data_IF_713228509799
#
_entry.id   IF_713228509799
#
_cell.length_a   1.000
_cell.length_b   1.000
_cell.length_c   1.000
_cell.angle_alpha   90.00
_cell.angle_beta   90.00
_cell.angle_gamma   90.00
#
_symmetry.space_group_name_H-M   'P 1'
#
loop_
_entity.id
_entity.type
_entity.pdbx_description
1 polymer ?
2 water ?
#
# COMPACT_ATOMS: atom_id res chain seq x y z
N UNK A 7 23.92 -9.15 20.64
CA UNK A 7 22.95 -9.15 19.54
C UNK A 7 21.94 -7.99 19.67
N UNK A 8 21.86 -7.07 18.67
CA UNK A 8 20.88 -5.96 18.76
C UNK A 8 19.46 -6.49 18.63
N UNK A 9 18.51 -5.92 19.39
CA UNK A 9 17.11 -6.37 19.32
C UNK A 9 16.17 -5.23 19.01
N UNK A 10 15.02 -5.54 18.37
CA UNK A 10 13.95 -4.60 18.03
C UNK A 10 12.79 -4.82 19.00
N UNK A 11 12.22 -3.77 19.60
CA UNK A 11 11.05 -3.95 20.49
C UNK A 11 9.86 -4.42 19.61
N UNK A 12 9.77 -3.90 18.36
CA UNK A 12 8.74 -4.19 17.34
C UNK A 12 9.27 -3.67 16.01
N UNK A 13 8.65 -4.09 14.90
CA UNK A 13 9.08 -3.69 13.53
C UNK A 13 7.85 -3.24 12.76
N UNK A 14 7.82 -1.95 12.40
CA UNK A 14 6.68 -1.32 11.74
C UNK A 14 7.14 -0.56 10.50
N UNK A 15 6.34 -0.63 9.44
CA UNK A 15 6.67 0.06 8.19
C UNK A 15 5.47 0.67 7.53
N UNK A 16 5.65 1.84 6.89
CA UNK A 16 4.64 2.50 6.09
C UNK A 16 5.29 2.77 4.73
N UNK A 17 4.62 2.38 3.66
CA UNK A 17 5.15 2.54 2.31
C UNK A 17 4.07 3.21 1.50
N UNK A 18 4.42 4.34 0.83
CA UNK A 18 3.49 5.11 -0.02
C UNK A 18 4.10 5.20 -1.40
N UNK A 19 3.27 4.91 -2.40
CA UNK A 19 3.65 5.03 -3.79
C UNK A 19 2.66 5.87 -4.55
N UNK A 20 3.11 7.01 -5.11
CA UNK A 20 2.24 7.90 -5.88
C UNK A 20 2.56 7.81 -7.36
N UNK A 21 1.56 7.50 -8.17
CA UNK A 21 1.70 7.27 -9.60
C UNK A 21 0.77 8.11 -10.45
N UNK A 22 -0.52 8.02 -10.14
CA UNK A 22 -1.59 8.65 -10.89
C UNK A 22 -1.87 10.08 -10.46
N UNK A 23 -1.07 10.98 -11.00
CA UNK A 23 -1.16 12.41 -10.70
C UNK A 23 -2.21 13.13 -11.57
N UNK A 24 -3.03 13.97 -10.93
CA UNK A 24 -4.06 14.77 -11.60
C UNK A 24 -3.45 15.82 -12.56
N UNK A 25 -2.47 16.59 -12.07
CA UNK A 25 -1.83 17.66 -12.83
C UNK A 25 -0.36 17.43 -13.17
N UNK A 26 0.19 16.22 -12.89
CA UNK A 26 1.60 15.99 -13.18
C UNK A 26 1.84 14.72 -13.98
N UNK A 27 3.03 14.53 -14.61
CA UNK A 27 3.26 13.26 -15.34
C UNK A 27 2.99 12.02 -14.49
N UNK A 28 2.36 11.03 -15.10
CA UNK A 28 2.10 9.78 -14.37
C UNK A 28 3.39 8.98 -14.24
N UNK A 29 3.57 8.30 -13.11
CA UNK A 29 4.77 7.50 -12.88
C UNK A 29 4.42 6.04 -13.04
N UNK A 30 5.41 5.20 -13.28
CA UNK A 30 5.10 3.78 -13.46
C UNK A 30 5.67 2.87 -12.39
N UNK A 31 6.94 3.13 -12.00
CA UNK A 31 7.69 2.31 -11.04
C UNK A 31 7.13 2.19 -9.60
N UNK A 32 6.47 3.20 -8.98
CA UNK A 32 5.96 2.99 -7.59
C UNK A 32 5.06 1.78 -7.36
N UNK A 33 4.23 1.38 -8.36
CA UNK A 33 3.31 0.22 -8.33
C UNK A 33 4.02 -1.07 -7.89
N UNK A 34 4.93 -1.60 -8.75
CA UNK A 34 5.69 -2.83 -8.50
C UNK A 34 6.68 -2.65 -7.32
N UNK A 35 7.34 -1.47 -7.22
CA UNK A 35 8.33 -1.19 -6.17
C UNK A 35 7.70 -1.27 -4.74
N UNK A 36 6.58 -0.59 -4.52
CA UNK A 36 5.88 -0.69 -3.22
C UNK A 36 5.38 -2.13 -2.96
N UNK A 37 4.82 -2.80 -4.00
CA UNK A 37 4.33 -4.17 -3.93
C UNK A 37 5.47 -5.13 -3.50
N UNK A 38 6.63 -5.06 -4.17
CA UNK A 38 7.79 -5.88 -3.86
C UNK A 38 8.46 -5.53 -2.53
N UNK A 39 8.50 -4.25 -2.17
CA UNK A 39 9.10 -3.89 -0.88
C UNK A 39 8.26 -4.37 0.30
N UNK A 40 6.91 -4.31 0.15
CA UNK A 40 5.94 -4.80 1.13
C UNK A 40 6.22 -6.27 1.42
N UNK A 41 6.40 -7.09 0.37
CA UNK A 41 6.65 -8.52 0.56
C UNK A 41 7.97 -8.77 1.26
N UNK A 42 9.04 -8.06 0.83
CA UNK A 42 10.38 -8.16 1.41
C UNK A 42 10.39 -7.83 2.90
N UNK A 43 9.78 -6.69 3.28
CA UNK A 43 9.67 -6.30 4.69
C UNK A 43 8.83 -7.26 5.51
N UNK A 44 7.68 -7.76 4.96
CA UNK A 44 6.86 -8.72 5.72
C UNK A 44 7.65 -9.97 6.05
N UNK A 45 8.52 -10.40 5.12
CA UNK A 45 9.44 -11.53 5.31
C UNK A 45 10.34 -11.28 6.50
N UNK A 46 10.74 -10.01 6.76
CA UNK A 46 11.62 -9.61 7.87
C UNK A 46 10.86 -9.30 9.18
N UNK A 47 9.54 -9.64 9.24
CA UNK A 47 8.66 -9.47 10.38
C UNK A 47 8.23 -8.05 10.70
N UNK A 48 8.26 -7.19 9.69
CA UNK A 48 7.69 -5.86 9.83
C UNK A 48 6.18 -5.98 9.65
N UNK A 49 5.42 -5.20 10.42
CA UNK A 49 3.97 -5.07 10.25
C UNK A 49 3.90 -3.88 9.28
N UNK A 50 3.46 -4.13 8.05
CA UNK A 50 3.52 -3.16 6.95
C UNK A 50 2.16 -2.61 6.52
N UNK A 51 2.08 -1.31 6.30
CA UNK A 51 0.90 -0.73 5.67
C UNK A 51 1.44 -0.15 4.36
N UNK A 52 0.86 -0.55 3.20
CA UNK A 52 1.25 -0.06 1.87
C UNK A 52 0.10 0.68 1.23
N UNK A 53 0.37 1.90 0.71
CA UNK A 53 -0.72 2.70 0.19
C UNK A 53 -0.34 3.28 -1.15
N UNK A 54 -1.27 3.20 -2.09
CA UNK A 54 -1.07 3.70 -3.44
C UNK A 54 -1.94 4.93 -3.71
N UNK A 55 -1.37 5.98 -4.35
CA UNK A 55 -2.07 7.21 -4.80
C UNK A 55 -2.84 7.99 -3.72
N UNK A 56 -2.09 8.65 -2.82
CA UNK A 56 -2.70 9.39 -1.71
C UNK A 56 -2.75 10.88 -1.93
N UNK A 57 -3.80 11.54 -1.42
CA UNK A 57 -3.93 13.00 -1.52
C UNK A 57 -3.11 13.61 -0.39
N UNK A 58 -3.05 14.98 -0.34
CA UNK A 58 -2.30 15.68 0.71
C UNK A 58 -2.77 15.28 2.10
N UNK A 59 -4.10 15.37 2.35
CA UNK A 59 -4.73 15.03 3.63
C UNK A 59 -4.44 13.59 4.03
N UNK A 60 -4.59 12.65 3.07
CA UNK A 60 -4.34 11.21 3.26
C UNK A 60 -2.89 10.94 3.62
N UNK A 61 -1.94 11.58 2.91
CA UNK A 61 -0.51 11.44 3.20
C UNK A 61 -0.15 11.89 4.61
N UNK A 62 -0.59 13.10 5.00
CA UNK A 62 -0.35 13.65 6.34
C UNK A 62 -0.92 12.75 7.42
N UNK A 63 -2.14 12.21 7.22
CA UNK A 63 -2.78 11.34 8.21
C UNK A 63 -2.10 10.00 8.37
N UNK A 64 -1.62 9.41 7.25
CA UNK A 64 -0.93 8.13 7.29
C UNK A 64 0.43 8.27 7.96
N UNK A 65 1.19 9.35 7.63
CA UNK A 65 2.49 9.61 8.26
C UNK A 65 2.33 9.82 9.79
N UNK A 66 1.33 10.60 10.21
CA UNK A 66 1.03 10.85 11.62
C UNK A 66 0.76 9.56 12.37
N UNK A 67 -0.05 8.63 11.80
CA UNK A 67 -0.36 7.33 12.42
C UNK A 67 0.90 6.46 12.52
N UNK A 68 1.77 6.55 11.52
CA UNK A 68 3.01 5.77 11.54
C UNK A 68 3.94 6.29 12.65
N UNK A 69 4.08 7.62 12.77
CA UNK A 69 4.92 8.29 13.76
C UNK A 69 4.48 7.89 15.17
N UNK A 70 3.16 7.68 15.35
CA UNK A 70 2.56 7.29 16.61
C UNK A 70 2.99 5.91 17.11
N UNK A 71 3.46 5.04 16.18
CA UNK A 71 3.90 3.70 16.53
C UNK A 71 5.34 3.64 17.04
N UNK A 72 6.09 4.72 16.88
CA UNK A 72 7.51 4.75 17.16
C UNK A 72 7.89 4.93 18.61
N UNK A 73 7.58 3.90 19.42
CA UNK A 73 7.88 3.87 20.85
C UNK A 73 9.35 3.48 21.06
N UNK A 74 9.85 3.61 22.31
CA UNK A 74 11.23 3.31 22.64
C UNK A 74 11.61 1.91 22.21
N UNK A 75 12.73 1.80 21.50
CA UNK A 75 13.28 0.54 21.03
C UNK A 75 12.68 -0.02 19.74
N UNK A 76 11.60 0.58 19.25
CA UNK A 76 10.92 0.11 18.02
C UNK A 76 11.74 0.41 16.76
N UNK A 77 11.69 -0.51 15.77
CA UNK A 77 12.30 -0.34 14.46
C UNK A 77 11.21 0.17 13.50
N UNK A 78 11.42 1.33 12.91
CA UNK A 78 10.45 1.88 11.95
C UNK A 78 11.07 2.01 10.57
N UNK A 79 10.26 1.85 9.51
CA UNK A 79 10.76 2.11 8.13
C UNK A 79 9.65 2.84 7.38
N UNK A 80 9.98 3.99 6.79
CA UNK A 80 9.04 4.78 6.01
C UNK A 80 9.62 4.91 4.60
N UNK A 81 8.82 4.57 3.60
CA UNK A 81 9.25 4.65 2.22
C UNK A 81 8.27 5.44 1.42
N UNK A 82 8.79 6.39 0.63
CA UNK A 82 7.95 7.12 -0.29
C UNK A 82 8.52 7.08 -1.69
N UNK A 83 7.68 6.74 -2.67
CA UNK A 83 8.08 6.80 -4.09
C UNK A 83 7.04 7.63 -4.84
N UNK A 84 7.53 8.63 -5.58
CA UNK A 84 6.66 9.52 -6.35
C UNK A 84 7.33 10.80 -6.77
N UNK A 85 6.54 11.82 -7.10
CA UNK A 85 7.13 13.11 -7.43
C UNK A 85 7.64 13.79 -6.16
N UNK A 86 8.77 14.47 -6.27
CA UNK A 86 9.36 15.25 -5.20
C UNK A 86 9.60 16.67 -5.67
N UNK A 87 9.77 17.58 -4.74
CA UNK A 87 9.99 19.01 -5.00
C UNK A 87 11.07 19.53 -4.06
N UNK A 88 11.99 20.38 -4.56
CA UNK A 88 13.04 20.97 -3.74
C UNK A 88 12.92 22.49 -3.77
N UNK A 89 12.90 23.13 -2.59
CA UNK A 89 12.79 24.59 -2.51
C UNK A 89 13.47 25.17 -1.27
N UNK A 90 14.54 25.97 -1.49
CA UNK A 90 15.36 26.64 -0.47
C UNK A 90 15.91 25.73 0.61
N UNK A 91 16.66 24.71 0.18
CA UNK A 91 17.27 23.74 1.08
C UNK A 91 16.32 22.72 1.68
N UNK A 92 15.03 22.77 1.30
CA UNK A 92 14.03 21.83 1.80
C UNK A 92 13.48 20.98 0.67
N UNK A 93 13.20 19.69 0.97
CA UNK A 93 12.64 18.75 0.01
C UNK A 93 11.22 18.40 0.44
N UNK A 94 10.34 18.15 -0.56
CA UNK A 94 8.92 17.91 -0.33
C UNK A 94 8.39 16.68 -1.09
N UNK A 95 7.47 15.91 -0.47
CA UNK A 95 6.77 14.79 -1.12
C UNK A 95 5.50 15.34 -1.72
N UNK A 96 5.29 15.07 -3.02
CA UNK A 96 4.14 15.57 -3.77
C UNK A 96 2.94 14.60 -3.80
N UNK A 97 1.79 14.98 -3.21
CA UNK A 97 0.59 14.12 -3.29
C UNK A 97 -0.07 14.16 -4.67
N UNK A 98 -0.89 13.15 -5.00
CA UNK A 98 -1.57 13.03 -6.31
C UNK A 98 -2.50 14.19 -6.72
N UNK A 99 -3.05 14.92 -5.72
CA UNK A 99 -3.99 16.04 -5.89
C UNK A 99 -3.29 17.41 -5.93
N UNK A 100 -1.95 17.43 -6.02
CA UNK A 100 -1.21 18.67 -6.02
C UNK A 100 -1.44 19.45 -7.32
N UNK A 101 -1.77 20.75 -7.20
CA UNK A 101 -2.00 21.54 -8.41
C UNK A 101 -0.68 21.84 -9.12
N UNK A 102 -0.76 22.16 -10.43
CA UNK A 102 0.42 22.52 -11.20
C UNK A 102 0.33 24.05 -11.45
N UNK A 103 1.36 24.87 -11.10
CA UNK A 103 2.69 24.53 -10.54
C UNK A 103 2.74 24.12 -9.05
N UNK A 104 3.89 23.53 -8.62
CA UNK A 104 4.14 23.06 -7.25
C UNK A 104 4.15 24.18 -6.23
N UNK A 105 3.47 23.94 -5.10
CA UNK A 105 3.46 24.85 -3.95
C UNK A 105 3.74 24.03 -2.69
N UNK A 106 4.62 24.55 -1.81
CA UNK A 106 5.03 23.93 -0.53
C UNK A 106 3.85 23.50 0.34
N UNK A 107 2.84 24.40 0.50
CA UNK A 107 1.65 24.17 1.32
C UNK A 107 0.82 22.94 0.92
N UNK A 108 0.92 22.54 -0.35
CA UNK A 108 0.21 21.37 -0.88
C UNK A 108 1.02 20.08 -0.69
N UNK A 109 2.29 20.18 -0.28
CA UNK A 109 3.22 19.07 -0.17
C UNK A 109 3.63 18.76 1.28
N UNK A 110 4.27 17.60 1.49
CA UNK A 110 4.75 17.21 2.82
C UNK A 110 6.23 17.47 2.91
N UNK A 111 6.62 18.27 3.91
CA UNK A 111 8.01 18.64 4.15
C UNK A 111 8.79 17.53 4.85
N UNK A 112 9.80 17.03 4.15
CA UNK A 112 10.70 15.94 4.54
C UNK A 112 11.47 16.33 5.81
N UNK A 113 11.99 17.58 5.85
CA UNK A 113 12.76 18.10 6.98
C UNK A 113 11.92 18.09 8.26
N UNK A 114 10.62 18.39 8.14
CA UNK A 114 9.70 18.38 9.30
C UNK A 114 9.46 16.98 9.82
N UNK A 115 9.38 15.97 8.92
CA UNK A 115 9.22 14.58 9.34
C UNK A 115 10.49 14.11 10.07
N UNK A 116 11.67 14.36 9.48
CA UNK A 116 13.01 14.06 10.05
C UNK A 116 13.12 14.64 11.50
N UNK A 117 12.64 15.89 11.68
CA UNK A 117 12.60 16.62 12.94
C UNK A 117 11.72 15.88 13.96
N UNK A 118 10.54 15.42 13.53
CA UNK A 118 9.66 14.66 14.41
C UNK A 118 10.27 13.28 14.73
N UNK A 119 10.98 12.66 13.76
CA UNK A 119 11.63 11.37 13.98
C UNK A 119 12.76 11.47 15.02
N UNK A 120 13.48 12.61 15.02
CA UNK A 120 14.62 12.91 15.92
C UNK A 120 14.24 13.00 17.42
N UNK A 121 12.94 13.19 17.70
CA UNK A 121 12.36 13.26 19.05
C UNK A 121 11.93 11.87 19.56
N UNK A 122 11.99 10.82 18.71
CA UNK A 122 11.64 9.47 19.11
C UNK A 122 12.88 8.77 19.69
N UNK A 123 12.65 7.70 20.44
CA UNK A 123 13.70 6.89 21.05
C UNK A 123 13.69 5.52 20.38
N UNK A 124 13.54 5.53 19.06
CA UNK A 124 13.56 4.33 18.24
C UNK A 124 14.88 3.64 18.31
N UNK A 125 14.83 2.33 18.22
CA UNK A 125 16.01 1.46 18.14
C UNK A 125 16.61 1.68 16.76
N UNK A 126 15.73 1.88 15.75
CA UNK A 126 16.15 2.18 14.38
C UNK A 126 15.02 2.86 13.63
N UNK A 127 15.34 3.88 12.83
CA UNK A 127 14.32 4.53 12.01
C UNK A 127 14.90 4.82 10.67
N UNK A 128 14.42 4.10 9.65
CA UNK A 128 14.88 4.19 8.25
C UNK A 128 13.86 4.93 7.45
N UNK A 129 14.28 6.04 6.81
CA UNK A 129 13.41 6.86 6.00
C UNK A 129 14.00 6.90 4.61
N UNK A 130 13.32 6.26 3.66
CA UNK A 130 13.80 6.22 2.28
C UNK A 130 12.89 6.98 1.34
N UNK A 131 13.46 7.87 0.50
CA UNK A 131 12.71 8.64 -0.49
C UNK A 131 13.20 8.20 -1.87
N UNK A 132 12.28 7.95 -2.76
CA UNK A 132 12.60 7.53 -4.11
C UNK A 132 11.81 8.48 -5.02
N UNK A 133 12.36 9.69 -5.23
CA UNK A 133 11.68 10.80 -5.87
C UNK A 133 12.16 11.25 -7.20
N UNK A 134 11.19 11.59 -8.04
CA UNK A 134 11.34 12.19 -9.36
C UNK A 134 11.30 13.68 -8.99
N UNK A 135 12.51 14.25 -8.86
CA UNK A 135 12.83 15.60 -8.38
C UNK A 135 12.52 16.73 -9.38
N UNK A 136 12.10 17.90 -8.84
CA UNK A 136 11.80 19.12 -9.60
C UNK A 136 12.09 20.40 -8.79
N UNK A 137 12.76 21.39 -9.42
CA UNK A 137 13.11 22.70 -8.86
C UNK A 137 12.76 23.80 -9.87
N UNK A 138 12.18 24.93 -9.39
CA UNK A 138 11.81 26.11 -10.19
C UNK A 138 11.32 27.25 -9.30
N UNK A 151 19.63 14.73 22.71
CA UNK A 151 20.68 13.88 23.26
C UNK A 151 20.52 12.40 22.92
N UNK A 152 19.47 11.72 23.46
CA UNK A 152 19.20 10.28 23.23
C UNK A 152 18.95 10.01 21.74
N UNK A 153 19.80 9.17 21.13
CA UNK A 153 19.75 8.82 19.70
C UNK A 153 18.39 8.23 19.24
N UNK A 154 17.94 8.67 18.05
CA UNK A 154 16.73 8.15 17.41
C UNK A 154 17.19 7.10 16.40
N UNK A 155 18.54 7.02 16.17
CA UNK A 155 19.17 6.09 15.23
C UNK A 155 18.50 6.19 13.84
N UNK A 156 18.48 7.43 13.28
CA UNK A 156 17.87 7.71 11.98
C UNK A 156 18.84 7.43 10.85
N UNK A 157 18.39 6.67 9.85
CA UNK A 157 19.13 6.39 8.63
C UNK A 157 18.20 6.90 7.52
N UNK A 158 18.66 7.92 6.78
CA UNK A 158 17.88 8.55 5.74
C UNK A 158 18.55 8.32 4.38
N UNK A 159 17.82 7.68 3.47
CA UNK A 159 18.26 7.41 2.09
C UNK A 159 17.45 8.23 1.10
N UNK A 160 18.14 9.02 0.27
CA UNK A 160 17.40 9.88 -0.65
C UNK A 160 17.88 9.71 -2.07
N UNK A 161 17.11 8.94 -2.86
CA UNK A 161 17.38 8.65 -4.25
C UNK A 161 16.60 9.63 -5.13
N UNK A 162 17.30 10.23 -6.10
CA UNK A 162 16.70 11.20 -7.01
C UNK A 162 16.75 10.70 -8.47
N UNK A 163 16.81 9.37 -8.66
CA UNK A 163 16.87 8.69 -9.97
C UNK A 163 15.54 8.08 -10.49
N UNK A 164 14.40 8.45 -9.86
CA UNK A 164 13.04 7.99 -10.20
C UNK A 164 12.63 8.48 -11.58
N UNK A 168 12.70 7.35 -15.03
CA UNK A 168 13.67 6.28 -15.27
C UNK A 168 13.26 4.96 -14.59
N UNK A 169 13.11 3.89 -15.41
CA UNK A 169 12.74 2.54 -14.99
C UNK A 169 13.06 1.51 -16.08
N UNK A 170 12.70 0.24 -15.82
CA UNK A 170 12.91 -0.86 -16.76
C UNK A 170 11.62 -1.68 -16.92
N UNK A 171 11.30 -2.02 -18.17
CA UNK A 171 10.14 -2.84 -18.51
C UNK A 171 10.53 -4.32 -18.47
N UNK A 172 9.72 -5.13 -17.77
CA UNK A 172 9.96 -6.57 -17.66
C UNK A 172 9.26 -7.33 -18.78
N UNK A 173 9.52 -8.65 -18.87
CA UNK A 173 8.93 -9.59 -19.83
C UNK A 173 7.40 -9.58 -19.70
N UNK A 174 6.92 -9.20 -18.50
CA UNK A 174 5.52 -9.07 -18.09
C UNK A 174 4.87 -7.77 -18.60
N UNK A 175 5.71 -6.77 -18.89
CA UNK A 175 5.26 -5.44 -19.33
C UNK A 175 5.12 -4.46 -18.19
N UNK A 176 5.50 -4.89 -16.96
CA UNK A 176 5.46 -4.10 -15.72
C UNK A 176 6.78 -3.33 -15.53
N UNK A 177 6.67 -2.11 -14.96
CA UNK A 177 7.79 -1.20 -14.71
C UNK A 177 8.44 -1.43 -13.35
N UNK A 178 9.79 -1.53 -13.30
CA UNK A 178 10.62 -1.74 -12.10
C UNK A 178 11.62 -0.57 -11.96
N UNK A 179 11.76 -0.03 -10.74
CA UNK A 179 12.63 1.11 -10.44
C UNK A 179 14.10 0.79 -10.22
N UNK A 180 14.97 1.79 -10.46
CA UNK A 180 16.44 1.67 -10.33
C UNK A 180 16.90 1.56 -8.86
N UNK A 181 16.44 2.45 -7.98
CA UNK A 181 16.79 2.36 -6.57
C UNK A 181 16.29 1.03 -5.97
N UNK A 182 15.05 0.61 -6.28
CA UNK A 182 14.49 -0.65 -5.75
C UNK A 182 15.17 -1.90 -6.30
N UNK A 183 15.59 -1.90 -7.56
CA UNK A 183 16.31 -3.02 -8.19
C UNK A 183 17.52 -3.42 -7.33
N UNK A 184 18.32 -2.42 -6.91
CA UNK A 184 19.52 -2.67 -6.12
C UNK A 184 19.20 -2.93 -4.66
N UNK A 185 18.19 -2.25 -4.14
CA UNK A 185 17.72 -2.41 -2.77
C UNK A 185 17.18 -3.80 -2.50
N UNK A 186 16.28 -4.31 -3.38
CA UNK A 186 15.68 -5.63 -3.21
C UNK A 186 16.70 -6.80 -3.18
N UNK A 187 17.86 -6.62 -3.86
CA UNK A 187 18.94 -7.60 -3.90
C UNK A 187 19.81 -7.62 -2.63
N UNK A 188 19.68 -6.60 -1.75
CA UNK A 188 20.51 -6.46 -0.53
C UNK A 188 19.77 -6.44 0.80
N UNK A 189 18.51 -6.01 0.79
CA UNK A 189 17.66 -5.84 1.97
C UNK A 189 17.51 -7.03 2.90
N UNK A 190 17.55 -8.28 2.39
CA UNK A 190 17.37 -9.47 3.22
C UNK A 190 18.65 -9.92 3.97
N UNK A 191 19.81 -9.33 3.63
CA UNK A 191 21.11 -9.68 4.24
C UNK A 191 21.23 -9.21 5.68
N UNK A 192 21.85 -10.05 6.55
CA UNK A 192 22.10 -9.75 7.96
C UNK A 192 23.39 -8.93 8.04
N UNK A 193 23.28 -7.64 7.72
CA UNK A 193 24.37 -6.67 7.71
C UNK A 193 23.78 -5.37 8.17
N UNK A 194 24.60 -4.54 8.86
CA UNK A 194 24.25 -3.21 9.34
C UNK A 194 23.60 -2.40 8.18
N UNK A 195 22.45 -1.77 8.42
CA UNK A 195 21.69 -1.04 7.39
C UNK A 195 22.50 -0.02 6.57
N UNK A 196 23.36 0.74 7.24
CA UNK A 196 24.21 1.77 6.64
C UNK A 196 25.24 1.16 5.70
N UNK A 197 25.73 -0.04 6.03
CA UNK A 197 26.70 -0.78 5.22
C UNK A 197 26.00 -1.26 3.94
N UNK A 198 24.73 -1.75 4.06
CA UNK A 198 23.92 -2.18 2.93
C UNK A 198 23.63 -1.03 1.98
N UNK A 199 23.25 0.13 2.53
CA UNK A 199 22.96 1.31 1.73
C UNK A 199 24.20 1.84 0.97
N UNK A 200 25.41 1.71 1.57
CA UNK A 200 26.67 2.12 0.93
C UNK A 200 26.92 1.21 -0.29
N UNK A 201 26.62 -0.09 -0.17
CA UNK A 201 26.73 -1.04 -1.28
C UNK A 201 25.74 -0.67 -2.39
N UNK A 202 24.48 -0.29 -2.03
CA UNK A 202 23.46 0.14 -3.00
C UNK A 202 23.95 1.38 -3.76
N UNK A 203 24.57 2.35 -3.04
CA UNK A 203 25.12 3.58 -3.65
C UNK A 203 26.24 3.24 -4.63
N UNK A 204 27.07 2.20 -4.31
CA UNK A 204 28.14 1.74 -5.20
C UNK A 204 27.56 1.08 -6.45
N UNK A 205 26.55 0.20 -6.27
CA UNK A 205 25.83 -0.48 -7.37
C UNK A 205 25.28 0.52 -8.36
N UNK A 206 24.65 1.59 -7.86
CA UNK A 206 24.07 2.66 -8.67
C UNK A 206 25.14 3.51 -9.38
N UNK A 207 26.28 3.72 -8.71
CA UNK A 207 27.42 4.45 -9.27
C UNK A 207 28.09 3.73 -10.42
N UNK A 208 27.99 2.38 -10.46
CA UNK A 208 28.52 1.52 -11.53
C UNK A 208 27.48 1.38 -12.66
N UNK A 209 26.18 1.50 -12.31
CA UNK A 209 25.03 1.43 -13.23
C UNK A 209 25.13 2.57 -14.25
N UNK A 210 24.93 2.24 -15.54
CA UNK A 210 25.03 3.18 -16.66
C UNK A 210 24.11 4.41 -16.60
N UNK A 211 22.87 4.22 -16.09
CA UNK A 211 21.86 5.28 -15.95
C UNK A 211 22.20 6.33 -14.88
N UNK A 212 22.98 5.92 -13.86
CA UNK A 212 23.30 6.76 -12.69
C UNK A 212 24.80 7.03 -12.44
N UNK A 213 25.70 6.54 -13.34
CA UNK A 213 27.15 6.70 -13.26
C UNK A 213 27.60 8.17 -13.22
N UNK A 214 28.41 8.51 -12.22
CA UNK A 214 28.97 9.85 -11.99
C UNK A 214 27.96 10.96 -11.75
N UNK A 215 26.74 10.59 -11.28
CA UNK A 215 25.64 11.51 -11.02
C UNK A 215 25.20 11.47 -9.55
N UNK A 216 24.59 12.57 -9.05
CA UNK A 216 24.06 12.64 -7.68
C UNK A 216 22.73 11.84 -7.64
N UNK A 217 22.83 10.51 -7.50
CA UNK A 217 21.66 9.62 -7.50
C UNK A 217 21.15 9.22 -6.12
N UNK A 218 22.04 9.06 -5.10
CA UNK A 218 21.69 8.66 -3.73
C UNK A 218 22.48 9.47 -2.70
N UNK A 219 21.80 10.00 -1.70
CA UNK A 219 22.40 10.67 -0.57
C UNK A 219 21.97 9.85 0.64
N UNK A 220 22.91 9.43 1.50
CA UNK A 220 22.61 8.67 2.71
C UNK A 220 23.04 9.51 3.91
N UNK A 221 22.15 9.69 4.89
CA UNK A 221 22.49 10.36 6.14
C UNK A 221 22.30 9.35 7.24
N UNK A 222 23.20 9.33 8.19
CA UNK A 222 23.10 8.37 9.28
C UNK A 222 23.55 8.94 10.59
N UNK A 223 22.80 8.59 11.61
CA UNK A 223 23.11 8.95 12.99
C UNK A 223 23.05 7.67 13.81
N UNK A 224 23.50 6.56 13.19
CA UNK A 224 23.54 5.22 13.75
C UNK A 224 24.88 4.90 14.43
N UNK A 225 24.87 4.89 15.79
CA UNK A 225 26.01 4.66 16.67
C UNK A 225 26.30 3.19 16.96
N UNK A 226 25.37 2.28 16.59
CA UNK A 226 25.50 0.84 16.85
C UNK A 226 25.12 -0.02 15.65
N UNK A 227 25.63 -1.27 15.60
CA UNK A 227 25.41 -2.21 14.49
C UNK A 227 23.98 -2.77 14.40
N UNK A 228 23.02 -1.98 13.89
CA UNK A 228 21.63 -2.43 13.73
C UNK A 228 21.27 -2.78 12.32
N UNK A 229 20.41 -3.79 12.15
CA UNK A 229 20.02 -4.30 10.84
C UNK A 229 18.51 -4.59 10.80
N UNK A 230 17.93 -4.60 9.60
CA UNK A 230 16.51 -4.89 9.39
C UNK A 230 16.16 -6.34 9.81
N UNK A 231 17.16 -7.24 9.80
CA UNK A 231 17.08 -8.66 10.16
C UNK A 231 17.11 -8.92 11.68
N UNK A 232 17.42 -7.89 12.51
CA UNK A 232 17.46 -8.00 13.98
C UNK A 232 16.17 -8.61 14.56
N UNK A 233 16.27 -9.55 15.52
CA UNK A 233 15.05 -10.19 16.06
C UNK A 233 14.20 -9.29 16.93
N UNK A 234 12.90 -9.62 17.07
CA UNK A 234 11.96 -8.88 17.92
C UNK A 234 12.08 -9.33 19.39
N UNK A 235 12.39 -8.35 20.28
CA UNK A 235 12.63 -8.39 21.74
C UNK A 235 11.34 -8.63 22.54
N UNK A 236 11.35 -8.25 23.83
CA UNK A 236 10.22 -8.32 24.73
C UNK A 236 9.20 -7.30 24.28
N UNK A 237 8.50 -7.63 23.18
CA UNK A 237 7.48 -6.86 22.46
C UNK A 237 6.63 -6.04 23.42
N UNK A 238 5.88 -6.75 24.32
CA UNK A 238 4.99 -6.25 25.38
C UNK A 238 4.67 -4.76 25.18
N UNK A 239 3.58 -4.48 24.43
CA UNK A 239 3.13 -3.13 24.03
C UNK A 239 3.20 -2.03 25.10
N UNK A 240 2.07 -1.80 25.81
CA UNK A 240 1.78 -0.83 26.87
C UNK A 240 0.27 -0.57 26.82
N UNK A 241 -0.24 0.27 27.74
CA UNK A 241 -1.66 0.61 27.83
C UNK A 241 -2.21 1.41 26.65
N UNK A 242 -1.67 2.62 26.39
CA UNK A 242 -2.22 3.44 25.31
C UNK A 242 -1.58 3.30 23.92
N UNK A 243 -0.75 2.27 23.74
CA UNK A 243 -0.15 1.95 22.45
C UNK A 243 -0.80 0.68 21.91
N UNK A 244 -1.56 -0.04 22.77
CA UNK A 244 -2.20 -1.31 22.47
C UNK A 244 -3.06 -1.32 21.19
N UNK A 245 -4.18 -0.60 21.19
CA UNK A 245 -5.18 -0.61 20.10
C UNK A 245 -4.59 -0.19 18.75
N UNK A 246 -3.79 0.88 18.75
CA UNK A 246 -3.08 1.44 17.58
C UNK A 246 -2.26 0.34 16.89
N UNK A 247 -1.48 -0.41 17.69
CA UNK A 247 -0.61 -1.49 17.24
C UNK A 247 -1.35 -2.73 16.77
N UNK A 248 -2.44 -3.09 17.46
CA UNK A 248 -3.23 -4.24 17.03
C UNK A 248 -3.88 -3.89 15.67
N UNK A 249 -4.41 -2.66 15.51
CA UNK A 249 -5.02 -2.23 14.24
C UNK A 249 -4.01 -2.22 13.09
N UNK A 250 -2.77 -1.72 13.32
CA UNK A 250 -1.69 -1.69 12.31
C UNK A 250 -1.31 -3.14 11.96
N UNK A 251 -1.24 -4.04 12.97
CA UNK A 251 -0.89 -5.43 12.71
C UNK A 251 -1.97 -6.19 11.90
N UNK A 252 -3.22 -5.73 11.97
CA UNK A 252 -4.36 -6.38 11.28
C UNK A 252 -4.71 -5.80 9.90
N UNK A 253 -4.02 -4.73 9.48
CA UNK A 253 -4.24 -4.08 8.17
C UNK A 253 -3.83 -4.91 6.93
N UNK A 254 -3.34 -6.14 7.13
CA UNK A 254 -2.99 -7.07 6.04
C UNK A 254 -4.07 -8.17 5.88
N UNK A 255 -4.95 -8.31 6.87
CA UNK A 255 -5.98 -9.37 6.90
C UNK A 255 -7.15 -9.13 5.96
N UNK A 256 -7.30 -10.00 4.96
CA UNK A 256 -8.39 -9.91 4.01
C UNK A 256 -9.72 -10.33 4.64
N UNK A 257 -10.89 -9.82 4.18
CA UNK A 257 -12.15 -10.45 4.58
C UNK A 257 -12.09 -11.92 4.09
N UNK A 258 -12.69 -12.83 4.87
CA UNK A 258 -12.69 -14.24 4.48
C UNK A 258 -13.71 -14.46 3.37
N UNK A 259 -13.52 -15.50 2.56
CA UNK A 259 -14.46 -15.86 1.51
C UNK A 259 -15.87 -16.12 2.10
N UNK A 260 -16.90 -15.77 1.34
CA UNK A 260 -18.25 -16.05 1.79
C UNK A 260 -19.12 -16.67 0.73
N UNK A 261 -20.05 -17.49 1.13
CA UNK A 261 -20.97 -18.14 0.21
C UNK A 261 -22.35 -17.67 0.59
N UNK A 262 -22.99 -16.94 -0.32
CA UNK A 262 -24.31 -16.37 -0.11
C UNK A 262 -25.39 -17.23 -0.77
N UNK A 263 -26.43 -17.55 0.00
CA UNK A 263 -27.58 -18.35 -0.43
C UNK A 263 -28.75 -17.41 -0.68
N UNK A 264 -29.41 -17.61 -1.79
CA UNK A 264 -30.54 -16.81 -2.20
C UNK A 264 -31.78 -17.71 -2.06
N UNK A 265 -32.97 -17.12 -1.81
CA UNK A 265 -34.21 -17.92 -1.60
C UNK A 265 -34.56 -18.93 -2.71
N UNK A 266 -34.25 -18.59 -3.98
CA UNK A 266 -34.47 -19.46 -5.16
C UNK A 266 -33.55 -20.68 -5.19
N UNK A 267 -32.49 -20.67 -4.35
CA UNK A 267 -31.54 -21.77 -4.23
C UNK A 267 -30.16 -21.53 -4.84
N UNK A 268 -30.01 -20.45 -5.60
CA UNK A 268 -28.73 -20.08 -6.24
C UNK A 268 -27.72 -19.67 -5.13
N UNK A 269 -26.48 -20.19 -5.22
CA UNK A 269 -25.42 -19.85 -4.27
C UNK A 269 -24.36 -19.06 -4.97
N UNK A 270 -23.96 -17.91 -4.39
CA UNK A 270 -22.93 -17.03 -4.98
C UNK A 270 -21.68 -17.03 -4.04
N UNK A 271 -20.47 -17.25 -4.59
CA UNK A 271 -19.25 -17.15 -3.80
C UNK A 271 -18.65 -15.78 -3.97
N UNK A 272 -18.24 -15.14 -2.86
CA UNK A 272 -17.60 -13.83 -2.85
C UNK A 272 -16.19 -14.07 -2.32
N UNK A 273 -15.19 -13.65 -3.08
CA UNK A 273 -13.80 -13.78 -2.72
C UNK A 273 -13.09 -12.45 -2.67
N UNK A 274 -11.96 -12.41 -1.95
CA UNK A 274 -11.23 -11.17 -1.74
C UNK A 274 -9.73 -11.34 -1.95
N UNK A 275 -9.07 -10.34 -2.57
CA UNK A 275 -7.61 -10.35 -2.77
C UNK A 275 -7.06 -8.95 -2.58
N UNK A 276 -5.78 -8.84 -2.19
CA UNK A 276 -5.19 -7.53 -1.96
C UNK A 276 -3.94 -7.24 -2.76
N UNK A 277 -3.86 -6.04 -3.33
CA UNK A 277 -2.63 -5.58 -3.99
C UNK A 277 -1.88 -4.71 -2.97
N UNK A 278 -2.61 -3.80 -2.28
CA UNK A 278 -2.06 -2.85 -1.28
C UNK A 278 -3.03 -2.77 -0.12
N UNK A 279 -2.62 -2.10 0.99
CA UNK A 279 -3.49 -1.89 2.14
C UNK A 279 -4.73 -1.10 1.75
N UNK A 280 -4.66 -0.28 0.67
CA UNK A 280 -5.84 0.48 0.22
C UNK A 280 -6.45 0.00 -1.14
N UNK A 281 -5.98 -1.13 -1.66
CA UNK A 281 -6.43 -1.65 -2.95
C UNK A 281 -6.86 -3.08 -2.78
N UNK A 282 -8.16 -3.35 -2.92
CA UNK A 282 -8.66 -4.70 -2.76
C UNK A 282 -9.52 -5.09 -3.97
N UNK A 283 -9.41 -6.35 -4.39
CA UNK A 283 -10.19 -6.92 -5.48
C UNK A 283 -11.24 -7.83 -4.86
N UNK A 284 -12.50 -7.68 -5.32
CA UNK A 284 -13.65 -8.48 -4.93
C UNK A 284 -14.04 -9.31 -6.16
N UNK A 285 -14.21 -10.62 -6.00
CA UNK A 285 -14.64 -11.45 -7.11
C UNK A 285 -15.86 -12.27 -6.70
N UNK A 286 -16.76 -12.52 -7.67
CA UNK A 286 -17.98 -13.30 -7.43
C UNK A 286 -18.11 -14.35 -8.52
N UNK A 287 -18.78 -15.46 -8.19
CA UNK A 287 -19.11 -16.52 -9.13
C UNK A 287 -20.34 -17.27 -8.65
N UNK A 288 -21.10 -17.85 -9.57
CA UNK A 288 -22.27 -18.65 -9.23
C UNK A 288 -21.73 -20.04 -8.91
N UNK A 289 -21.80 -20.45 -7.64
CA UNK A 289 -21.29 -21.77 -7.25
C UNK A 289 -22.30 -22.90 -7.40
N UNK A 290 -23.60 -22.57 -7.31
CA UNK A 290 -24.66 -23.55 -7.48
C UNK A 290 -25.90 -22.91 -8.10
N UNK A 291 -26.42 -23.54 -9.15
CA UNK A 291 -27.63 -23.14 -9.85
C UNK A 291 -28.56 -24.38 -9.83
N UNK A 292 -29.70 -24.29 -9.09
CA UNK A 292 -30.66 -25.42 -9.07
C UNK A 292 -31.17 -25.77 -10.48
N UNK A 293 -31.55 -27.06 -10.76
CA UNK A 293 -32.03 -27.41 -12.11
C UNK A 293 -33.22 -26.58 -12.60
N UNK A 294 -34.11 -26.17 -11.68
CA UNK A 294 -35.30 -25.36 -11.97
C UNK A 294 -34.99 -23.96 -12.46
N UNK A 295 -33.75 -23.46 -12.25
CA UNK A 295 -33.33 -22.13 -12.69
C UNK A 295 -32.62 -22.31 -14.03
N UNK A 296 -33.15 -21.70 -15.07
CA UNK A 296 -32.58 -21.81 -16.41
C UNK A 296 -31.35 -20.94 -16.65
N UNK A 297 -31.39 -19.70 -16.13
CA UNK A 297 -30.38 -18.67 -16.35
C UNK A 297 -30.32 -17.79 -15.12
N UNK A 298 -29.11 -17.44 -14.70
CA UNK A 298 -28.91 -16.49 -13.60
C UNK A 298 -27.57 -15.77 -13.73
N UNK A 299 -27.50 -14.55 -13.21
CA UNK A 299 -26.28 -13.75 -13.20
C UNK A 299 -26.20 -12.95 -11.90
N UNK A 300 -24.99 -12.79 -11.35
CA UNK A 300 -24.83 -12.04 -10.09
C UNK A 300 -23.88 -10.87 -10.29
N UNK A 301 -24.09 -9.76 -9.57
CA UNK A 301 -23.21 -8.59 -9.65
C UNK A 301 -23.20 -7.75 -8.35
N UNK A 302 -22.12 -7.01 -8.14
CA UNK A 302 -21.96 -6.20 -6.94
C UNK A 302 -22.36 -4.76 -7.22
N UNK A 303 -23.03 -4.13 -6.24
CA UNK A 303 -23.53 -2.76 -6.36
C UNK A 303 -23.67 -2.03 -5.02
N UNK A 304 -23.98 -0.73 -5.10
CA UNK A 304 -24.25 0.15 -3.96
C UNK A 304 -23.20 0.18 -2.88
N UNK A 305 -21.96 0.45 -3.30
CA UNK A 305 -20.83 0.54 -2.39
C UNK A 305 -20.92 1.88 -1.64
N UNK A 306 -20.23 2.04 -0.47
CA UNK A 306 -20.24 3.34 0.21
C UNK A 306 -19.76 4.47 -0.70
N UNK A 307 -20.42 5.65 -0.58
CA UNK A 307 -20.16 6.82 -1.41
C UNK A 307 -18.69 7.28 -1.39
N UNK A 308 -18.07 7.22 -0.19
CA UNK A 308 -16.66 7.62 0.00
C UNK A 308 -15.68 6.87 -0.90
N UNK A 309 -16.02 5.63 -1.36
CA UNK A 309 -15.14 4.84 -2.22
C UNK A 309 -15.02 5.32 -3.65
N UNK A 310 -16.00 6.12 -4.15
CA UNK A 310 -16.08 6.68 -5.51
C UNK A 310 -15.78 5.62 -6.60
N UNK A 311 -16.58 4.55 -6.63
CA UNK A 311 -16.37 3.43 -7.55
C UNK A 311 -16.63 3.74 -9.05
N UNK A 312 -17.91 3.75 -9.44
CA UNK A 312 -18.51 3.92 -10.77
C UNK A 312 -18.83 2.57 -11.37
N UNK A 313 -20.14 2.23 -11.49
CA UNK A 313 -20.55 0.94 -12.05
C UNK A 313 -19.89 0.49 -13.35
N UNK A 314 -19.40 1.44 -14.17
CA UNK A 314 -18.74 1.15 -15.45
C UNK A 314 -17.33 0.53 -15.26
N UNK A 315 -16.82 0.49 -14.00
CA UNK A 315 -15.50 -0.07 -13.71
C UNK A 315 -15.58 -1.37 -12.87
N UNK A 316 -16.78 -1.68 -12.37
CA UNK A 316 -17.05 -2.86 -11.54
C UNK A 316 -17.57 -4.04 -12.40
N UNK A 317 -17.55 -5.27 -11.82
CA UNK A 317 -18.11 -6.49 -12.44
C UNK A 317 -17.53 -6.88 -13.81
N UNK A 318 -16.20 -6.88 -13.92
CA UNK A 318 -15.51 -7.18 -15.18
C UNK A 318 -15.16 -8.64 -15.36
N UNK A 319 -15.04 -9.07 -16.64
CA UNK A 319 -14.72 -10.45 -17.00
C UNK A 319 -13.31 -10.90 -16.69
N UNK A 320 -12.39 -9.94 -16.53
CA UNK A 320 -11.00 -10.26 -16.22
C UNK A 320 -10.47 -9.26 -15.16
N UNK A 321 -9.44 -9.65 -14.38
CA UNK A 321 -8.83 -8.69 -13.43
C UNK A 321 -8.18 -7.48 -14.11
N UNK A 322 -7.59 -7.67 -15.31
CA UNK A 322 -6.92 -6.60 -16.05
C UNK A 322 -7.84 -5.45 -16.44
N UNK A 323 -9.12 -5.77 -16.73
CA UNK A 323 -10.14 -4.79 -17.09
C UNK A 323 -10.49 -3.83 -15.96
N UNK A 324 -10.16 -4.20 -14.70
CA UNK A 324 -10.41 -3.37 -13.52
C UNK A 324 -9.16 -2.56 -13.15
N UNK A 325 -8.03 -2.88 -13.78
CA UNK A 325 -6.73 -2.24 -13.53
C UNK A 325 -5.86 -3.01 -12.57
N UNK A 326 -6.13 -4.31 -12.44
CA UNK A 326 -5.42 -5.22 -11.54
C UNK A 326 -4.45 -6.12 -12.34
N UNK A 327 -3.15 -6.05 -12.04
CA UNK A 327 -2.13 -6.82 -12.76
C UNK A 327 -1.15 -7.54 -11.82
N UNK A 328 -1.12 -7.17 -10.53
CA UNK A 328 -0.14 -7.69 -9.56
C UNK A 328 -0.40 -9.08 -8.96
N UNK A 329 -1.67 -9.46 -8.78
CA UNK A 329 -2.03 -10.71 -8.09
C UNK A 329 -2.85 -11.70 -8.94
N UNK A 330 -2.70 -11.64 -10.29
CA UNK A 330 -3.41 -12.49 -11.25
C UNK A 330 -3.22 -14.01 -11.08
N UNK A 331 -2.10 -14.44 -10.45
CA UNK A 331 -1.82 -15.86 -10.19
C UNK A 331 -2.65 -16.38 -9.02
N UNK A 332 -3.00 -15.47 -8.08
CA UNK A 332 -3.77 -15.77 -6.87
C UNK A 332 -5.27 -15.47 -7.04
N UNK A 333 -5.69 -15.10 -8.27
CA UNK A 333 -7.09 -14.80 -8.55
C UNK A 333 -7.74 -15.94 -9.32
N UNK A 334 -8.82 -16.55 -8.78
CA UNK A 334 -9.53 -17.60 -9.51
C UNK A 334 -10.07 -17.14 -10.87
N UNK A 335 -10.08 -18.04 -11.84
CA UNK A 335 -10.59 -17.72 -13.17
C UNK A 335 -12.12 -17.81 -13.18
N UNK A 336 -12.74 -17.28 -14.24
CA UNK A 336 -14.18 -17.36 -14.54
C UNK A 336 -15.11 -16.66 -13.54
N UNK A 337 -14.66 -15.51 -12.97
CA UNK A 337 -15.45 -14.75 -12.00
C UNK A 337 -15.74 -13.40 -12.60
N UNK A 338 -16.43 -12.54 -11.84
CA UNK A 338 -16.61 -11.14 -12.20
C UNK A 338 -15.76 -10.40 -11.17
N UNK A 339 -15.00 -9.39 -11.58
CA UNK A 339 -14.02 -8.69 -10.73
C UNK A 339 -14.31 -7.25 -10.57
N UNK A 340 -14.03 -6.75 -9.36
CA UNK A 340 -14.22 -5.34 -8.98
C UNK A 340 -12.99 -4.89 -8.17
N UNK A 341 -12.37 -3.77 -8.57
CA UNK A 341 -11.19 -3.23 -7.88
C UNK A 341 -11.53 -1.97 -7.10
N UNK A 342 -11.36 -2.03 -5.75
CA UNK A 342 -11.61 -0.92 -4.82
C UNK A 342 -10.20 -0.37 -4.45
N UNK A 343 -9.81 0.70 -5.12
CA UNK A 343 -8.50 1.30 -5.01
C UNK A 343 -8.44 2.56 -4.11
N UNK A 344 -9.56 2.96 -3.49
CA UNK A 344 -9.60 4.15 -2.61
C UNK A 344 -10.08 3.77 -1.20
N UNK A 345 -9.69 2.59 -0.67
CA UNK A 345 -10.13 2.13 0.66
C UNK A 345 -9.75 3.04 1.83
N UNK A 346 -8.71 3.89 1.64
CA UNK A 346 -8.26 4.80 2.70
C UNK A 346 -9.33 5.86 2.98
N UNK A 347 -10.29 6.01 2.06
CA UNK A 347 -11.39 6.96 2.18
C UNK A 347 -12.54 6.38 3.02
N UNK A 348 -12.54 5.06 3.25
CA UNK A 348 -13.63 4.37 3.99
C UNK A 348 -13.65 4.71 5.49
N UNK A 349 -14.77 5.28 6.01
CA UNK A 349 -14.92 5.69 7.41
C UNK A 349 -15.85 4.77 8.20
N UNK A 350 -16.53 3.84 7.53
CA UNK A 350 -17.50 2.95 8.15
C UNK A 350 -17.27 1.50 7.67
N UNK A 351 -18.11 0.55 8.13
CA UNK A 351 -18.03 -0.85 7.67
C UNK A 351 -18.23 -0.88 6.16
N UNK A 352 -17.53 -1.78 5.48
CA UNK A 352 -17.70 -1.93 4.03
C UNK A 352 -18.98 -2.77 3.81
N UNK A 353 -20.10 -2.10 3.51
CA UNK A 353 -21.42 -2.71 3.28
C UNK A 353 -21.72 -2.49 1.80
N UNK A 354 -22.08 -3.55 1.08
CA UNK A 354 -22.44 -3.44 -0.34
C UNK A 354 -23.47 -4.48 -0.65
N UNK A 355 -24.04 -4.43 -1.85
CA UNK A 355 -25.13 -5.31 -2.27
C UNK A 355 -24.71 -6.33 -3.35
N UNK A 356 -25.14 -7.58 -3.16
CA UNK A 356 -25.01 -8.62 -4.17
C UNK A 356 -26.41 -8.76 -4.74
N UNK A 357 -26.55 -8.45 -6.05
CA UNK A 357 -27.80 -8.52 -6.82
C UNK A 357 -27.80 -9.79 -7.61
N UNK A 358 -28.95 -10.49 -7.68
CA UNK A 358 -29.09 -11.67 -8.50
C UNK A 358 -30.27 -11.52 -9.43
N UNK A 359 -30.06 -11.80 -10.71
CA UNK A 359 -31.15 -11.87 -11.70
C UNK A 359 -31.28 -13.35 -11.99
N UNK A 360 -32.51 -13.87 -12.09
CA UNK A 360 -32.72 -15.28 -12.36
C UNK A 360 -34.02 -15.58 -13.08
N UNK A 361 -34.06 -16.73 -13.74
CA UNK A 361 -35.25 -17.17 -14.48
C UNK A 361 -35.55 -18.61 -14.27
N UNK A 362 -36.84 -18.89 -14.03
CA UNK A 362 -37.31 -20.27 -13.85
C UNK A 362 -37.52 -20.92 -15.21
N UNK A 363 -37.11 -22.18 -15.35
CA UNK A 363 -37.30 -22.98 -16.56
C UNK A 363 -38.80 -23.07 -16.85
N UNK A 364 -39.21 -22.71 -18.07
CA UNK A 364 -40.61 -22.70 -18.49
C UNK A 364 -41.32 -21.37 -18.31
N UNK A 365 -40.65 -20.41 -17.64
CA UNK A 365 -41.19 -19.07 -17.36
C UNK A 365 -40.36 -18.02 -18.11
N UNK A 366 -40.97 -16.91 -18.51
CA UNK A 366 -40.32 -15.86 -19.32
C UNK A 366 -39.76 -14.69 -18.51
N UNK A 367 -40.37 -14.41 -17.35
CA UNK A 367 -40.01 -13.29 -16.48
C UNK A 367 -38.64 -13.49 -15.81
N UNK A 368 -37.90 -12.38 -15.67
CA UNK A 368 -36.60 -12.35 -14.99
C UNK A 368 -36.93 -11.88 -13.58
N UNK A 369 -36.52 -12.67 -12.59
CA UNK A 369 -36.78 -12.32 -11.20
C UNK A 369 -35.51 -11.65 -10.64
N UNK A 370 -35.67 -10.63 -9.80
CA UNK A 370 -34.54 -9.95 -9.16
C UNK A 370 -34.56 -10.17 -7.66
N UNK A 371 -33.38 -10.41 -7.07
CA UNK A 371 -33.24 -10.54 -5.62
C UNK A 371 -31.93 -9.87 -5.22
N UNK A 372 -31.82 -9.44 -3.98
CA UNK A 372 -30.57 -8.78 -3.58
C UNK A 372 -30.38 -8.88 -2.10
N UNK A 373 -29.12 -8.93 -1.67
CA UNK A 373 -28.82 -8.91 -0.26
C UNK A 373 -27.59 -8.08 0.02
N UNK A 374 -27.60 -7.43 1.18
CA UNK A 374 -26.46 -6.63 1.65
C UNK A 374 -25.45 -7.52 2.35
N UNK A 375 -24.17 -7.22 2.12
CA UNK A 375 -23.03 -7.93 2.69
C UNK A 375 -22.23 -6.91 3.53
N UNK A 376 -21.80 -7.30 4.74
CA UNK A 376 -20.95 -6.45 5.59
C UNK A 376 -19.62 -7.19 5.71
N UNK A 377 -18.52 -6.62 5.16
CA UNK A 377 -17.19 -7.27 5.29
C UNK A 377 -16.27 -6.56 6.29
N UNK A 378 -16.88 -5.79 7.20
CA UNK A 378 -16.20 -5.03 8.24
C UNK A 378 -15.38 -3.87 7.70
N UNK A 379 -14.22 -3.61 8.33
CA UNK A 379 -13.32 -2.52 7.91
C UNK A 379 -12.09 -3.22 7.37
N UNK A 380 -12.03 -3.49 6.05
CA UNK A 380 -10.88 -4.26 5.54
C UNK A 380 -9.60 -3.48 5.41
N UNK A 381 -8.47 -4.12 5.73
CA UNK A 381 -7.10 -3.60 5.51
C UNK A 381 -6.88 -2.24 6.13
N UNK A 382 -6.58 -1.17 5.34
CA UNK A 382 -6.36 0.19 5.83
C UNK A 382 -7.53 0.70 6.67
N UNK A 383 -8.76 0.20 6.40
CA UNK A 383 -9.96 0.65 7.12
C UNK A 383 -9.94 0.26 8.63
N UNK A 384 -9.10 -0.73 9.01
CA UNK A 384 -8.87 -1.17 10.39
C UNK A 384 -8.31 -0.01 11.25
N UNK A 385 -7.54 0.92 10.65
CA UNK A 385 -6.90 2.02 11.39
C UNK A 385 -7.90 3.10 11.80
N UNK A 386 -7.78 3.60 13.03
CA UNK A 386 -8.65 4.69 13.50
C UNK A 386 -8.05 6.07 13.21
N UNK A 387 -7.63 6.31 11.93
CA UNK A 387 -7.01 7.56 11.50
C UNK A 387 -7.99 8.65 11.05
N UNK A 388 -7.50 9.92 10.98
CA UNK A 388 -8.33 11.06 10.54
C UNK A 388 -8.62 10.92 9.06
N UNK A 389 -9.91 11.08 8.67
CA UNK A 389 -10.37 10.93 7.28
C UNK A 389 -11.36 12.02 6.87
#
# INVERSE_FOLDING_TARGET
GPGTTDQPLAKDKVALLIGNMNYREHPKLKAPLVDVYELTNLLRQLDFKVVSLLDLTEYEMRNAVDEFLLLLDKGVYGLLYYAGHGYENFGNSFMVPVDAPNPYRSENCLCVQNILKLMQEKETGLNVFLLDMCRKRNDYDDTIPILDALKVTANIVFGYATCQGAEAFEIQHSGLANGIFMKFLKDRLLEDKKITVLLDEVAEDMGKCHLTKGKQALEIRSSLSEKRALTDPIQGTEYSAESLVRNLQWAKAHELPESMCLKFDCGVQIQLGFAAEFSNVMIIYTSIVYKPPEIIMCDAYVTDFPLDLDIDPKDANKGTPEETGSYLVSKDLPKHCLYTRLSSLQKLKEHLVFTVCLSYQYSGLEDTVEDKQEVNVGKPLIAKLDMHR
#
